data_IF_764017393698
#
_entry.id   IF_764017393698
#
_cell.length_a   1.000
_cell.length_b   1.000
_cell.length_c   1.000
_cell.angle_alpha   90.00
_cell.angle_beta   90.00
_cell.angle_gamma   90.00
#
_symmetry.space_group_name_H-M   'P 1'
#
loop_
_entity.id
_entity.type
_entity.pdbx_description
1 polymer ?
#
# COMPACT_ATOMS: atom_id res chain seq x y z
N UNK A 1 7.70 11.06 -8.30
CA UNK A 1 8.88 10.33 -7.85
C UNK A 1 9.94 10.67 -6.96
N UNK A 2 10.85 9.47 -6.11
CA UNK A 2 11.93 10.40 -6.00
C UNK A 2 12.63 9.30 -4.78
N UNK A 3 13.06 9.58 -3.90
CA UNK A 3 14.12 8.71 -3.31
C UNK A 3 14.14 9.85 -1.72
N UNK A 4 13.57 9.02 -0.94
CA UNK A 4 13.50 9.81 0.32
C UNK A 4 14.06 8.77 1.81
N UNK A 5 15.02 9.62 2.98
CA UNK A 5 15.33 9.19 3.75
C UNK A 5 14.39 9.74 5.43
N UNK A 6 13.97 8.62 5.53
CA UNK A 6 13.31 8.44 6.80
C UNK A 6 13.82 8.03 8.23
N UNK A 7 14.18 8.79 9.25
CA UNK A 7 14.56 8.25 10.95
C UNK A 7 13.24 7.93 11.99
N UNK A 8 13.92 6.73 12.26
CA UNK A 8 13.21 6.33 13.51
C UNK A 8 13.08 7.03 14.55
N UNK A 9 11.59 7.10 15.26
CA UNK A 9 11.68 7.76 16.40
C UNK A 9 12.06 6.80 17.55
N UNK A 10 11.92 5.76 17.21
CA UNK A 10 12.44 4.55 18.27
C UNK A 10 13.96 3.77 18.33
N UNK A 11 14.60 4.37 17.34
CA UNK A 11 16.00 3.68 16.92
C UNK A 11 16.67 4.47 16.68
N UNK A 12 18.40 3.98 16.56
CA UNK A 12 19.23 4.71 15.60
C UNK A 12 18.54 4.31 14.43
N UNK A 13 18.19 4.10 13.57
CA UNK A 13 18.21 4.06 12.27
C UNK A 13 17.79 4.69 11.25
N UNK A 14 18.12 4.75 10.03
CA UNK A 14 17.83 5.19 9.24
C UNK A 14 16.92 4.62 7.83
N UNK A 15 16.14 4.92 7.01
CA UNK A 15 15.61 3.74 6.31
C UNK A 15 15.33 4.69 5.11
N UNK A 16 16.17 4.30 3.79
CA UNK A 16 16.41 4.94 2.42
C UNK A 16 15.61 4.17 1.72
N UNK A 17 14.84 4.66 0.35
CA UNK A 17 14.25 3.67 -0.44
C UNK A 17 13.67 5.18 -1.53
N UNK A 18 13.12 4.32 -2.22
CA UNK A 18 12.40 5.00 -3.79
C UNK A 18 10.81 5.28 -3.86
N UNK A 19 10.08 5.78 -3.65
CA UNK A 19 9.03 5.54 -4.45
C UNK A 19 8.23 6.28 -5.51
N UNK A 20 7.52 5.37 -6.62
CA UNK A 20 7.21 6.04 -7.64
C UNK A 20 5.89 7.33 -7.89
N UNK A 21 5.14 7.39 -6.65
CA UNK A 21 4.56 8.75 -6.26
C UNK A 21 5.58 9.67 -6.36
N UNK A 22 4.70 10.83 -6.17
CA UNK A 22 5.03 11.69 -5.72
C UNK A 22 5.02 13.09 -4.48
N UNK A 23 4.83 11.41 -3.71
CA UNK A 23 5.03 11.71 -1.47
C UNK A 23 5.40 10.57 -1.37
N UNK A 24 6.30 11.18 -0.79
CA UNK A 24 7.42 9.71 0.01
C UNK A 24 6.91 9.34 1.40
N UNK A 25 5.54 9.53 1.99
CA UNK A 25 4.90 9.17 2.74
C UNK A 25 3.80 7.97 1.80
N UNK A 26 3.67 8.08 0.66
CA UNK A 26 2.82 6.94 0.34
C UNK A 26 3.20 5.25 0.56
N UNK A 27 4.96 5.22 0.48
CA UNK A 27 5.24 3.95 1.03
C UNK A 27 5.22 3.50 2.92
N UNK A 28 4.77 4.70 3.92
CA UNK A 28 4.47 4.36 4.69
C UNK A 28 3.01 4.27 4.99
N UNK A 29 2.54 4.90 4.46
CA UNK A 29 0.94 5.02 4.25
C UNK A 29 0.43 3.52 3.56
N UNK A 30 1.09 3.17 2.72
CA UNK A 30 0.45 2.47 1.74
C UNK A 30 -0.62 2.91 0.99
N UNK A 31 -1.81 1.91 0.56
CA UNK A 31 -3.09 1.83 -0.49
C UNK A 31 -3.79 1.45 1.27
N UNK A 32 -4.91 2.29 1.40
CA UNK A 32 -5.80 1.48 2.66
C UNK A 32 -5.19 1.57 3.77
N UNK A 33 -4.23 2.27 4.21
CA UNK A 33 -3.71 2.07 5.58
C UNK A 33 -2.66 0.91 5.97
N UNK A 34 -2.42 -0.08 4.78
CA UNK A 34 -1.53 -0.79 5.08
C UNK A 34 0.04 -0.27 4.47
N UNK A 35 0.71 0.17 5.78
CA UNK A 35 2.15 0.30 4.94
C UNK A 35 2.78 -0.95 4.33
N UNK A 36 2.78 -0.10 2.59
CA UNK A 36 3.43 -0.69 1.56
C UNK A 36 5.00 -0.30 1.55
N UNK A 37 6.07 -1.46 1.65
CA UNK A 37 7.42 -1.15 2.36
C UNK A 37 7.99 -1.65 3.70
N UNK A 38 7.11 -1.09 4.61
CA UNK A 38 7.72 -0.65 6.07
C UNK A 38 6.77 -2.17 6.57
N UNK A 39 6.12 -2.73 6.50
CA UNK A 39 5.39 -3.63 7.53
C UNK A 39 6.03 -5.03 7.05
N UNK A 40 5.72 -5.25 5.68
CA UNK A 40 6.31 -6.11 4.87
C UNK A 40 7.75 -6.44 4.46
N UNK A 41 8.79 -5.64 4.63
CA UNK A 41 9.88 -5.97 4.47
C UNK A 41 11.00 -6.00 6.03
N UNK A 42 12.10 -7.04 5.77
CA UNK A 42 12.87 -7.08 6.99
C UNK A 42 13.54 -6.00 7.71
N UNK A 43 13.03 -5.71 8.57
CA UNK A 43 13.67 -4.52 9.45
C UNK A 43 14.27 -4.81 10.95
N UNK A 44 15.12 -4.49 11.32
CA UNK A 44 15.63 -4.33 13.17
C UNK A 44 14.80 -4.94 13.92
N UNK A 45 14.92 -5.53 14.91
CA UNK A 45 13.32 -6.39 15.62
C UNK A 45 12.88 -5.55 16.56
N UNK A 46 13.94 -4.34 17.04
CA UNK A 46 13.17 -3.17 17.60
C UNK A 46 12.55 -2.14 17.02
N UNK A 47 12.31 -2.36 15.75
CA UNK A 47 11.54 -1.60 14.63
C UNK A 47 9.88 -2.07 14.37
N UNK A 48 9.93 -3.33 14.88
CA UNK A 48 8.52 -4.26 14.54
C UNK A 48 7.12 -3.31 15.11
N UNK A 49 6.08 -3.52 14.20
CA UNK A 49 5.18 -2.70 14.44
C UNK A 49 5.27 -1.23 14.94
N UNK A 50 6.55 -0.82 14.41
CA UNK A 50 6.80 0.56 15.32
C UNK A 50 7.26 1.79 14.02
N UNK A 51 6.28 1.61 12.76
CA UNK A 51 7.44 2.02 11.58
C UNK A 51 5.94 2.87 10.94
N UNK A 52 4.69 3.33 11.21
CA UNK A 52 3.62 3.97 11.24
C UNK A 52 4.89 6.00 10.66
N UNK A 53 3.43 6.32 10.41
CA UNK A 53 3.95 7.88 10.52
C UNK A 53 4.08 8.62 11.14
N UNK A 54 3.61 8.26 12.61
CA UNK A 54 3.77 8.82 13.81
C UNK A 54 5.39 8.73 14.69
N UNK A 55 5.81 7.26 13.37
CA UNK A 55 7.01 7.06 14.02
C UNK A 55 8.21 7.10 13.80
N UNK A 56 8.21 7.96 12.28
CA UNK A 56 9.20 7.94 11.30
C UNK A 56 9.19 9.89 10.98
N UNK A 57 10.42 10.29 11.23
CA UNK A 57 10.44 11.50 10.63
C UNK A 57 11.50 11.69 9.06
N UNK A 58 10.62 12.81 8.65
CA UNK A 58 11.09 12.48 7.05
C UNK A 58 12.55 13.51 7.06
N UNK A 59 13.75 13.24 6.81
CA UNK A 59 14.77 13.95 6.94
C UNK A 59 15.12 14.22 5.45
N UNK A 60 14.72 13.81 3.99
CA UNK A 60 15.16 14.29 2.97
C UNK A 60 14.50 13.82 2.22
N UNK A 61 14.10 14.41 0.82
CA UNK A 61 13.42 14.11 0.03
C UNK A 61 14.05 14.78 -1.58
N UNK A 62 14.23 13.78 -2.16
CA UNK A 62 14.72 14.05 -3.74
C UNK A 62 13.69 13.46 -4.58
N UNK A 63 13.12 14.62 -5.00
CA UNK A 63 11.93 13.98 -6.26
C UNK A 63 12.61 13.73 -7.59
N UNK A 64 13.54 14.14 -7.89
CA UNK A 64 14.23 14.37 -9.40
C UNK A 64 15.14 13.22 -9.20
N UNK A 65 15.54 12.27 -8.01
CA UNK A 65 16.27 11.45 -8.36
C UNK A 65 15.58 9.73 -8.67
N UNK A 66 16.39 9.44 -9.78
CA UNK A 66 15.37 8.19 -10.26
C UNK A 66 16.00 6.84 -9.53
N UNK A 67 14.97 5.59 -9.90
CA UNK A 67 15.03 4.18 -9.48
C UNK A 67 16.87 3.69 -9.45
N UNK A 68 17.32 3.67 -11.14
CA UNK A 68 18.85 3.39 -11.37
C UNK A 68 19.63 4.48 -10.24
N UNK A 69 19.70 5.39 -10.09
CA UNK A 69 20.57 6.48 -8.93
C UNK A 69 20.34 5.60 -7.59
N UNK A 70 18.95 5.08 -7.23
CA UNK A 70 18.76 4.71 -6.05
C UNK A 70 19.23 3.66 -5.07
N UNK A 71 19.03 2.67 -6.59
CA UNK A 71 20.08 1.25 -6.40
C UNK A 71 21.24 1.14 -6.93
N UNK A 72 22.27 2.00 -7.62
CA UNK A 72 23.23 2.69 -7.48
C UNK A 72 24.43 2.86 -5.76
N UNK A 73 23.31 3.74 -5.24
CA UNK A 73 23.60 4.62 -3.87
C UNK A 73 23.46 2.93 -2.52
N UNK A 74 22.36 2.00 -2.89
CA UNK A 74 22.11 1.05 -2.42
C UNK A 74 23.23 -0.41 -2.12
N UNK A 75 23.77 -0.34 -3.37
CA UNK A 75 24.84 -1.35 -3.50
C UNK A 75 26.09 -0.75 -3.54
N UNK A 76 26.55 0.71 -3.39
CA UNK A 76 27.44 1.20 -2.55
C UNK A 76 27.44 0.95 -1.08
N UNK A 77 26.42 1.08 -0.89
CA UNK A 77 26.20 1.16 1.14
C UNK A 77 25.71 -0.69 1.60
N UNK A 78 25.46 -1.47 0.46
CA UNK A 78 25.10 -2.79 0.96
C UNK A 78 26.21 -3.54 2.07
N UNK A 79 27.52 -2.81 2.04
CA UNK A 79 28.51 -3.89 3.21
C UNK A 79 28.13 -3.30 4.82
N UNK A 80 27.05 -1.77 4.56
CA UNK A 80 27.64 -1.37 5.84
C UNK A 80 25.52 -1.20 6.25
N UNK A 81 24.67 -1.69 5.38
CA UNK A 81 23.54 -2.59 5.84
C UNK A 81 23.24 -3.50 6.99
N UNK A 82 22.35 -2.46 7.57
CA UNK A 82 22.43 -3.35 9.05
C UNK A 82 20.87 -4.97 8.75
N UNK A 83 19.97 -4.19 8.14
CA UNK A 83 18.83 -4.94 7.64
C UNK A 83 18.18 -4.50 6.42
N UNK A 84 17.92 -4.99 5.04
CA UNK A 84 17.22 -4.67 4.51
C UNK A 84 17.67 -3.10 3.66
N UNK A 85 17.16 -2.11 4.05
CA UNK A 85 17.78 -0.99 3.35
C UNK A 85 17.28 0.10 4.70
N UNK A 86 17.71 -0.47 5.73
CA UNK A 86 17.50 -0.12 7.07
C UNK A 86 19.58 0.41 7.71
N UNK A 87 19.89 1.11 7.87
CA UNK A 87 20.96 1.46 8.57
C UNK A 87 21.14 2.44 9.57
N UNK A 88 22.61 1.99 9.73
CA UNK A 88 22.43 2.81 11.54
C UNK A 88 22.53 4.62 11.25
N UNK A 89 21.86 5.28 11.79
CA UNK A 89 21.99 6.92 12.06
C UNK A 89 23.55 7.37 11.89
N UNK A 90 24.61 6.36 12.49
CA UNK A 90 25.90 7.58 11.97
C UNK A 90 26.16 7.83 10.67
N UNK A 91 25.72 6.68 9.74
CA UNK A 91 25.46 6.70 8.77
C UNK A 91 25.07 8.01 7.31
N UNK A 92 24.14 8.76 8.38
CA UNK A 92 23.68 9.65 7.57
C UNK A 92 24.37 10.72 6.52
N UNK A 93 25.41 11.10 7.55
CA UNK A 93 26.35 12.21 6.45
C UNK A 93 26.97 11.56 5.51
N UNK A 94 27.38 10.38 5.10
CA UNK A 94 27.68 9.34 4.41
C UNK A 94 26.86 9.61 3.20
N UNK A 95 25.29 8.99 3.36
CA UNK A 95 24.03 8.89 2.46
C UNK A 95 23.95 10.45 1.98
N UNK A 96 23.79 11.48 2.86
CA UNK A 96 23.51 12.96 2.80
C UNK A 96 24.78 13.44 1.60
N UNK A 97 25.54 13.06 1.53
CA UNK A 97 26.93 13.48 0.68
C UNK A 97 26.96 12.45 -0.59
N UNK A 98 26.31 11.42 -0.63
CA UNK A 98 25.61 10.63 -1.94
C UNK A 98 24.88 11.37 -2.76
N UNK A 99 23.86 11.44 -1.74
CA UNK A 99 22.80 11.44 -2.37
C UNK A 99 22.83 13.11 -2.95
N UNK A 100 23.53 13.70 -2.28
CA UNK A 100 24.20 15.57 -3.00
C UNK A 100 24.92 15.30 -4.51
N UNK A 101 25.43 13.90 -4.37
CA UNK A 101 26.64 13.96 -5.69
C UNK A 101 25.65 13.32 -6.89
N UNK A 102 24.52 11.95 -6.45
CA UNK A 102 23.73 11.57 -7.56
C UNK A 102 22.59 12.03 -7.58
N UNK A 103 22.11 13.02 -6.96
CA UNK A 103 20.51 13.30 -7.17
C UNK A 103 20.30 14.73 -6.93
N UNK A 104 21.77 15.82 -6.89
CA UNK A 104 21.72 16.82 -6.66
C UNK A 104 21.19 17.37 -5.19
N UNK A 105 20.58 18.54 -5.16
CA UNK A 105 20.60 19.29 -3.28
C UNK A 105 19.13 18.94 -3.26
N UNK A 106 18.42 18.57 -2.08
CA UNK A 106 17.40 17.96 -1.79
C UNK A 106 16.20 19.20 -1.52
N UNK A 107 15.01 18.94 -2.16
CA UNK A 107 13.96 20.13 -1.68
C UNK A 107 13.73 19.75 -0.20
N UNK A 108 14.73 19.88 0.80
CA UNK A 108 13.87 20.59 2.16
C UNK A 108 13.17 21.10 2.24
N UNK A 109 12.39 22.11 1.58
CA UNK A 109 11.59 22.96 2.22
C UNK A 109 10.03 22.50 1.89
N UNK A 110 9.67 22.01 3.27
CA UNK A 110 8.59 21.93 3.75
C UNK A 110 7.37 20.57 2.90
N UNK A 111 7.82 19.61 3.11
CA UNK A 111 6.91 18.59 2.82
C UNK A 111 6.11 18.38 4.33
N UNK A 112 5.13 19.20 4.20
CA UNK A 112 3.91 19.39 5.40
C UNK A 112 3.56 17.56 5.54
N UNK A 113 4.48 17.22 7.12
CA UNK A 113 3.64 15.95 7.28
C UNK A 113 2.20 16.05 7.00
N UNK A 114 2.04 15.41 6.26
CA UNK A 114 -0.12 15.07 6.49
C UNK A 114 -0.30 15.09 7.64
N UNK A 115 -1.05 16.28 7.83
CA UNK A 115 -1.44 16.80 9.15
C UNK A 115 -2.49 15.67 9.60
N UNK A 116 -2.07 15.30 11.06
CA UNK A 116 -2.66 14.19 12.09
C UNK A 116 -3.97 14.30 11.78
N UNK A 117 -4.87 12.93 11.03
CA UNK A 117 -6.35 12.98 10.49
C UNK A 117 -6.80 13.32 12.08
N UNK A 118 -7.47 14.60 11.88
CA UNK A 118 -8.24 15.12 13.04
C UNK A 118 -9.19 13.87 13.59
N UNK A 119 -9.66 13.21 15.12
CA UNK A 119 -10.14 12.31 15.19
C UNK A 119 -11.49 12.24 14.45
N UNK A 120 -11.99 11.20 13.36
CA UNK A 120 -13.38 11.49 13.15
C UNK A 120 -14.37 11.68 14.45
N UNK A 121 -15.04 12.75 14.22
CA UNK A 121 -16.11 12.84 14.49
C UNK A 121 -17.20 12.28 14.74
N UNK A 122 -17.91 11.21 15.31
CA UNK A 122 -19.14 10.12 15.02
C UNK A 122 -19.77 11.41 14.27
N UNK A 123 -20.02 11.17 12.68
CA UNK A 123 -21.34 12.07 12.19
C UNK A 123 -22.32 10.70 12.25
N UNK A 124 -23.50 10.84 12.54
CA UNK A 124 -24.71 10.31 12.65
C UNK A 124 -24.94 9.94 11.16
N UNK A 125 -25.26 8.31 11.22
CA UNK A 125 -25.55 8.01 9.74
C UNK A 125 -26.47 8.51 8.70
N UNK A 126 -26.09 9.09 7.57
CA UNK A 126 -26.80 9.30 5.98
C UNK A 126 -27.26 8.19 5.69
N UNK A 127 -28.70 8.61 5.10
CA UNK A 127 -29.44 8.24 4.32
C UNK A 127 -28.51 7.28 2.83
N UNK A 128 -28.52 5.71 2.86
CA UNK A 128 -27.81 5.14 2.26
C UNK A 128 -28.17 5.63 0.71
N UNK A 129 -26.95 6.54 0.44
CA UNK A 129 -26.53 6.84 -1.16
C UNK A 129 -26.69 5.70 -2.22
N UNK A 130 -27.86 5.53 -3.81
CA UNK A 130 -27.02 4.88 -4.37
C UNK A 130 -26.13 4.77 -4.93
N UNK A 131 -25.74 3.48 -5.27
CA UNK A 131 -24.14 3.53 -5.63
C UNK A 131 -23.87 4.03 -7.52
N UNK A 132 -23.53 5.06 -7.53
CA UNK A 132 -22.56 5.31 -8.61
C UNK A 132 -22.06 4.45 -9.25
N UNK A 133 -22.25 3.75 -10.79
CA UNK A 133 -21.08 2.64 -11.14
C UNK A 133 -19.60 2.87 -11.27
N UNK A 134 -19.19 2.13 -10.80
CA UNK A 134 -17.39 2.09 -10.45
C UNK A 134 -16.46 1.77 -11.20
N UNK A 135 -16.79 1.90 -12.33
CA UNK A 135 -15.45 1.31 -13.31
C UNK A 135 -14.33 1.76 -13.11
N UNK A 136 -13.48 0.62 -12.87
CA UNK A 136 -12.60 1.10 -13.17
C UNK A 136 -11.41 1.26 -11.88
N UNK A 137 -12.42 1.49 -11.30
CA UNK A 137 -11.90 1.21 -9.35
C UNK A 137 -11.18 0.18 -8.82
N UNK A 138 -9.46 0.19 -8.15
CA UNK A 138 -9.49 -0.89 -7.28
C UNK A 138 -10.46 -1.40 -6.01
N UNK A 139 -10.20 -2.55 -6.05
CA UNK A 139 -11.10 -3.07 -4.89
C UNK A 139 -10.64 -2.67 -3.21
N UNK A 140 -11.41 -2.01 -2.64
CA UNK A 140 -10.21 -1.76 -1.07
C UNK A 140 -10.40 -2.66 -0.21
N UNK A 141 -10.06 -3.13 0.92
CA UNK A 141 -9.83 -4.10 2.05
C UNK A 141 -11.11 -4.40 2.30
N UNK A 142 -12.30 -3.27 2.54
CA UNK A 142 -13.40 -3.37 3.20
C UNK A 142 -14.72 -3.65 2.07
N UNK A 143 -14.03 -3.61 1.17
CA UNK A 143 -15.02 -4.22 -0.20
C UNK A 143 -14.31 -5.67 -0.66
N UNK A 144 -13.52 -6.32 -0.26
CA UNK A 144 -12.88 -7.55 0.02
C UNK A 144 -13.50 -7.94 1.41
N UNK A 145 -13.64 -7.50 2.41
CA UNK A 145 -14.19 -8.30 3.44
C UNK A 145 -15.31 -7.93 3.67
N UNK A 146 -16.44 -6.72 2.63
CA UNK A 146 -17.92 -7.46 2.75
C UNK A 146 -18.35 -8.20 1.70
N UNK A 147 -17.42 -8.79 0.64
CA UNK A 147 -17.78 -9.93 -0.34
C UNK A 147 -17.37 -10.89 0.30
N UNK A 148 -16.41 -11.21 1.27
CA UNK A 148 -15.86 -12.78 1.87
C UNK A 148 -17.34 -12.90 3.03
N UNK A 149 -17.62 -12.12 3.38
CA UNK A 149 -19.11 -12.39 4.65
C UNK A 149 -20.06 -12.48 3.46
N UNK A 150 -20.36 -11.99 3.05
CA UNK A 150 -21.51 -12.15 1.95
C UNK A 150 -21.34 -13.57 1.47
N UNK A 151 -20.78 -13.44 0.77
CA UNK A 151 -20.22 -15.30 0.07
C UNK A 151 -20.28 -16.35 1.21
N UNK A 152 -19.49 -15.92 2.65
CA UNK A 152 -20.01 -17.10 3.71
C UNK A 152 -20.96 -17.08 3.95
N UNK A 153 -21.95 -16.24 3.66
CA UNK A 153 -23.48 -16.11 4.26
C UNK A 153 -24.42 -17.30 2.78
N UNK A 154 -24.25 -16.80 1.69
CA UNK A 154 -24.90 -17.14 0.89
C UNK A 154 -24.44 -18.34 -0.35
N UNK A 155 -23.35 -18.24 -0.68
CA UNK A 155 -22.22 -19.32 -1.40
C UNK A 155 -23.12 -20.80 -1.30
N UNK A 156 -22.92 -21.11 -0.32
CA UNK A 156 -23.48 -22.54 0.18
C UNK A 156 -24.85 -22.52 -0.93
N UNK A 157 -25.69 -21.88 -0.94
CA UNK A 157 -27.64 -22.20 -1.08
C UNK A 157 -27.10 -21.65 -2.95
N UNK A 158 -26.63 -20.96 -3.22
CA UNK A 158 -26.53 -20.19 -4.47
C UNK A 158 -25.38 -20.37 -5.47
N UNK A 159 -25.34 -20.31 -6.69
CA UNK A 159 -24.74 -21.22 -7.86
C UNK A 159 -24.11 -19.65 -8.00
N UNK A 160 -22.29 -19.92 -8.51
CA UNK A 160 -21.59 -18.41 -8.42
C UNK A 160 -21.63 -17.55 -9.28
N UNK A 161 -22.45 -17.72 -10.29
CA UNK A 161 -23.82 -16.98 -11.30
C UNK A 161 -24.34 -16.31 -11.50
N UNK A 162 -25.28 -16.96 -10.50
CA UNK A 162 -26.47 -16.38 -9.49
C UNK A 162 -26.08 -15.76 -8.83
N UNK A 163 -25.10 -15.79 -7.60
CA UNK A 163 -24.65 -14.97 -6.50
C UNK A 163 -23.76 -13.71 -7.30
N UNK A 164 -23.20 -13.60 -8.96
CA UNK A 164 -22.81 -12.61 -8.89
C UNK A 164 -24.16 -11.75 -9.44
N UNK A 165 -25.38 -12.37 -10.24
CA UNK A 165 -25.72 -11.84 -10.58
C UNK A 165 -27.14 -11.17 -9.70
N UNK A 166 -27.10 -11.52 -8.48
CA UNK A 166 -27.99 -10.97 -7.27
C UNK A 166 -27.09 -9.78 -6.55
N UNK A 167 -25.76 -10.06 -6.62
CA UNK A 167 -24.98 -8.75 -5.69
C UNK A 167 -24.16 -7.93 -6.22
N UNK A 168 -24.38 -7.91 -7.65
CA UNK A 168 -23.08 -6.82 -8.36
C UNK A 168 -23.44 -5.68 -8.75
N UNK A 169 -25.36 -5.42 -8.20
CA UNK A 169 -25.50 -3.83 -8.11
C UNK A 169 -25.09 -3.24 -6.57
N UNK A 170 -25.35 -4.44 -5.70
CA UNK A 170 -25.02 -4.26 -4.26
C UNK A 170 -23.47 -3.52 -3.96
N UNK A 171 -22.53 -4.13 -4.32
CA UNK A 171 -21.16 -3.66 -4.91
C UNK A 171 -21.02 -2.24 -6.08
N UNK A 172 -21.75 -2.24 -6.26
CA UNK A 172 -21.89 -1.01 -7.44
C UNK A 172 -20.26 -1.46 -8.05
N UNK A 173 -20.46 -2.59 -8.46
CA UNK A 173 -19.49 -3.10 -9.79
C UNK A 173 -20.25 -4.00 -10.76
N UNK A 174 -19.42 -3.86 -11.76
CA UNK A 174 -20.28 -4.72 -13.51
C UNK A 174 -19.98 -6.08 -12.55
N UNK A 175 -20.21 -7.24 -13.22
CA UNK A 175 -20.51 -8.54 -13.14
C UNK A 175 -19.28 -9.17 -13.26
N UNK A 176 -18.76 -9.00 -14.48
CA UNK A 176 -17.24 -9.05 -14.73
C UNK A 176 -16.19 -8.99 -13.74
N UNK A 177 -16.25 -7.30 -13.09
CA UNK A 177 -15.60 -7.18 -12.05
C UNK A 177 -15.48 -8.15 -10.64
N UNK A 178 -16.83 -8.02 -10.65
CA UNK A 178 -17.27 -8.74 -9.15
C UNK A 178 -17.02 -10.36 -9.68
N UNK A 179 -16.82 -11.17 -10.33
CA UNK A 179 -16.67 -11.90 -10.69
C UNK A 179 -15.06 -12.50 -10.83
N UNK A 180 -14.22 -11.20 -11.44
CA UNK A 180 -12.73 -11.72 -11.53
C UNK A 180 -12.19 -11.66 -9.80
N UNK A 181 -12.86 -10.80 -8.92
CA UNK A 181 -12.47 -10.63 -7.93
C UNK A 181 -12.64 -11.49 -7.10
N UNK A 182 -13.77 -12.59 -7.05
CA UNK A 182 -13.81 -13.57 -6.61
C UNK A 182 -12.89 -14.85 -6.60
N UNK A 183 -12.40 -14.75 -8.21
CA UNK A 183 -11.63 -16.16 -9.02
C UNK A 183 -10.61 -15.70 -7.85
N UNK A 184 -10.21 -14.03 -8.17
CA UNK A 184 -8.55 -13.62 -6.93
C UNK A 184 -8.46 -14.27 -5.61
N UNK A 185 -9.67 -13.92 -5.31
CA UNK A 185 -10.07 -14.68 -3.47
C UNK A 185 -9.73 -15.91 -3.02
N UNK A 186 -9.94 -16.83 -4.17
CA UNK A 186 -9.66 -17.90 -3.97
C UNK A 186 -11.13 -18.91 -3.85
N UNK A 187 -12.49 -18.13 -4.21
CA UNK A 187 -13.54 -19.15 -3.60
C UNK A 187 -14.28 -19.51 -4.53
N UNK A 188 -13.78 -19.33 -5.89
CA UNK A 188 -14.24 -19.96 -6.86
C UNK A 188 -13.32 -21.06 -7.37
N UNK A 189 -13.30 -22.25 -6.96
CA UNK A 189 -13.09 -23.44 -8.11
C UNK A 189 -13.33 -23.56 -9.08
N UNK A 190 -12.74 -23.34 -9.94
CA UNK A 190 -13.47 -23.41 -11.46
C UNK A 190 -13.29 -24.88 -12.09
N UNK A 191 -12.72 -25.63 -11.42
CA UNK A 191 -12.75 -26.85 -11.99
C UNK A 191 -13.52 -28.08 -12.17
N UNK A 192 -14.95 -27.74 -11.63
CA UNK A 192 -15.95 -28.93 -11.67
C UNK A 192 -17.00 -28.18 -12.31
N UNK A 193 -16.73 -28.04 -13.91
CA UNK A 193 -18.26 -28.10 -15.07
C UNK A 193 -17.69 -27.09 -16.58
N UNK A 194 -16.46 -27.41 -17.17
CA UNK A 194 -16.53 -27.24 -18.16
C UNK A 194 -17.54 -28.15 -19.54
N UNK A 195 -18.15 -28.97 -18.58
CA UNK A 195 -18.59 -30.14 -19.54
C UNK A 195 -20.52 -29.58 -20.18
N UNK A 196 -20.63 -28.02 -19.16
CA UNK A 196 -22.36 -27.92 -18.91
C UNK A 196 -22.21 -26.94 -20.02
N UNK A 197 -21.41 -26.14 -20.26
CA UNK A 197 -21.56 -25.33 -21.14
C UNK A 197 -21.98 -25.43 -22.71
N UNK A 198 -22.91 -26.14 -23.11
CA UNK A 198 -23.72 -25.86 -24.59
C UNK A 198 -24.94 -24.82 -23.75
N UNK A 199 -24.42 -23.43 -24.61
CA UNK A 199 -26.04 -22.57 -24.23
C UNK A 199 -26.45 -22.44 -25.13
N UNK A 200 -27.77 -23.07 -26.03
CA UNK A 200 -28.52 -23.90 -26.45
C UNK A 200 -29.18 -22.47 -27.35
#
# INVERSE_FOLDING_TARGET
MGLYVFKSSHADYIKVGFTSWDNPWYRVNGSAGVPLGFSSVRHPESLKGRVGPSDLELLGWWPECTHEQENAIHTLLQRISVVGEWYALEELPLFFSLMKASCGSSKHESVRTPEKPLKAEEMAPEPPETPTPRSGQRWSPEEDQKLRSRVGQQWKEVSPVDFVKQNHEWFGRSKTALMARLKKLGKVVWEENKANWKVS
#
